data_IF_026122802804
#
_entry.id   IF_026122802804
#
_cell.length_a   1.000
_cell.length_b   1.000
_cell.length_c   1.000
_cell.angle_alpha   90.00
_cell.angle_beta   90.00
_cell.angle_gamma   90.00
#
_symmetry.space_group_name_H-M   'P 1'
#
loop_
_entity.id
_entity.type
_entity.pdbx_description
1 polymer ?
#
# COMPACT_ATOMS: atom_id res chain seq x y z
N UNK A 1 -6.97 19.13 17.65
CA UNK A 1 -7.89 19.00 16.66
C UNK A 1 -7.91 18.19 16.00
N UNK A 2 -9.06 17.02 16.70
CA UNK A 2 -9.62 15.82 15.93
C UNK A 2 -9.83 16.21 14.09
N UNK A 3 -9.31 15.08 13.00
CA UNK A 3 -9.42 15.13 11.42
C UNK A 3 -10.68 15.26 11.01
N UNK A 4 -11.95 14.48 12.12
CA UNK A 4 -13.11 14.78 12.11
C UNK A 4 -14.15 16.22 12.41
N UNK A 5 -13.63 16.42 12.93
CA UNK A 5 -14.37 18.10 13.47
C UNK A 5 -13.84 18.97 12.59
N UNK A 6 -12.52 18.82 11.69
CA UNK A 6 -12.52 19.70 10.46
C UNK A 6 -13.39 19.58 9.71
N UNK A 7 -14.11 18.09 9.28
CA UNK A 7 -15.00 17.70 8.13
C UNK A 7 -16.22 18.14 8.70
N UNK A 8 -16.60 17.97 10.04
CA UNK A 8 -18.06 18.61 10.50
C UNK A 8 -17.91 20.34 10.46
N UNK A 9 -17.18 20.89 10.51
CA UNK A 9 -17.04 22.24 10.38
C UNK A 9 -17.19 22.65 9.13
N UNK A 10 -16.30 22.26 7.96
CA UNK A 10 -17.27 22.23 6.68
C UNK A 10 -18.35 21.80 6.02
N UNK A 11 -18.98 21.00 6.72
CA UNK A 11 -20.25 20.61 6.57
C UNK A 11 -20.93 21.56 7.05
N UNK A 12 -21.02 21.94 8.58
CA UNK A 12 -21.83 23.03 9.00
C UNK A 12 -21.63 24.31 7.84
N UNK A 13 -20.76 24.90 6.95
CA UNK A 13 -20.80 25.62 6.63
C UNK A 13 -20.92 25.64 4.94
N UNK A 14 -21.68 24.81 4.82
CA UNK A 14 -22.03 24.46 3.54
C UNK A 14 -20.57 24.23 2.83
N UNK A 15 -19.48 23.76 2.93
CA UNK A 15 -18.25 23.32 2.23
C UNK A 15 -18.28 21.91 2.21
N UNK A 16 -17.99 21.10 1.10
CA UNK A 16 -17.54 19.70 0.56
C UNK A 16 -15.96 19.85 0.87
N UNK A 17 -15.77 18.62 1.46
CA UNK A 17 -14.52 18.16 1.83
C UNK A 17 -13.70 18.05 0.38
N UNK A 18 -13.05 18.45 -0.08
CA UNK A 18 -12.58 18.08 -1.63
C UNK A 18 -11.27 17.02 -1.94
N UNK A 19 -10.84 16.78 -2.88
CA UNK A 19 -9.71 15.42 -2.55
C UNK A 19 -8.48 15.62 -2.14
N UNK A 20 -8.18 17.12 -2.03
CA UNK A 20 -6.71 17.60 -1.69
C UNK A 20 -6.68 17.75 -0.07
N UNK A 21 -7.88 18.45 0.07
CA UNK A 21 -8.47 18.34 1.65
C UNK A 21 -8.59 16.91 2.76
N UNK A 22 -8.40 15.56 1.67
CA UNK A 22 -8.81 14.32 2.45
C UNK A 22 -6.96 13.98 2.17
N UNK A 23 -6.71 14.01 0.94
CA UNK A 23 -5.42 13.46 0.95
C UNK A 23 -4.23 14.28 1.86
N UNK A 24 -4.31 15.18 2.50
CA UNK A 24 -3.77 16.04 3.32
C UNK A 24 -4.06 15.46 4.55
N UNK A 25 -5.46 15.61 5.16
CA UNK A 25 -5.66 14.85 6.23
C UNK A 25 -4.91 12.92 6.24
N UNK A 26 -5.08 12.65 5.47
CA UNK A 26 -4.65 11.19 5.54
C UNK A 26 -2.75 11.00 5.33
N UNK A 27 -2.44 12.29 4.98
CA UNK A 27 -0.85 12.25 4.67
C UNK A 27 -0.23 12.68 6.60
N UNK A 28 -1.32 13.72 7.04
CA UNK A 28 -0.68 14.50 8.27
C UNK A 28 -1.24 13.41 9.39
N UNK A 29 -2.43 12.49 9.37
CA UNK A 29 -2.58 11.62 10.11
C UNK A 29 -1.61 10.06 10.42
N UNK A 30 -1.34 9.78 9.18
CA UNK A 30 -0.74 8.64 8.75
C UNK A 30 0.96 8.95 9.48
N UNK A 31 1.82 10.11 8.85
CA UNK A 31 2.83 11.29 10.03
C UNK A 31 2.70 10.81 11.46
N UNK A 32 1.77 11.30 11.83
CA UNK A 32 1.21 11.21 13.26
C UNK A 32 1.11 9.74 14.07
N UNK A 33 1.42 9.26 12.99
CA UNK A 33 1.01 7.51 13.30
C UNK A 33 -0.34 6.93 13.81
N UNK A 34 -1.51 8.39 13.41
CA UNK A 34 -3.03 7.84 13.98
C UNK A 34 -3.98 7.34 12.79
N UNK A 35 -4.03 6.17 12.81
CA UNK A 35 -3.91 5.58 11.36
C UNK A 35 -5.31 5.33 11.59
N UNK A 36 -5.88 4.90 12.88
CA UNK A 36 -7.35 4.77 12.80
C UNK A 36 -8.18 5.63 12.64
N UNK A 37 -7.64 7.34 13.24
CA UNK A 37 -8.37 8.14 12.86
C UNK A 37 -8.76 8.62 11.41
N UNK A 38 -7.35 8.45 10.73
CA UNK A 38 -6.95 8.12 8.28
C UNK A 38 -8.35 7.21 8.27
N UNK A 39 -8.60 6.22 8.65
CA UNK A 39 -9.62 5.19 8.58
C UNK A 39 -10.65 5.98 8.44
N UNK A 40 -11.08 6.27 10.16
CA UNK A 40 -12.31 6.92 9.72
C UNK A 40 -12.88 7.99 9.33
N UNK A 41 -11.53 9.13 8.59
CA UNK A 41 -11.78 9.72 7.93
C UNK A 41 -12.21 9.26 5.78
N UNK A 42 -11.16 8.39 5.98
CA UNK A 42 -12.05 7.49 4.81
C UNK A 42 -13.07 6.94 4.65
N UNK A 43 -13.47 6.28 5.67
CA UNK A 43 -14.84 5.82 5.84
C UNK A 43 -15.87 6.69 5.53
N UNK A 44 -15.94 7.67 6.29
CA UNK A 44 -16.71 9.01 6.05
C UNK A 44 -16.69 9.63 5.02
N UNK A 45 -15.99 9.30 3.96
CA UNK A 45 -15.73 10.68 2.63
C UNK A 45 -16.05 9.75 1.39
N UNK A 46 -15.60 8.47 1.72
CA UNK A 46 -15.79 7.67 0.70
C UNK A 46 -16.14 6.24 0.64
N UNK A 47 -16.87 5.79 1.68
CA UNK A 47 -17.70 4.12 1.58
C UNK A 47 -18.59 4.43 0.61
N UNK A 48 -18.50 3.02 -0.11
CA UNK A 48 -19.13 3.19 -0.94
C UNK A 48 -18.99 3.50 -2.45
N UNK A 49 -17.74 4.15 -2.55
CA UNK A 49 -17.42 4.57 -3.96
C UNK A 49 -15.60 4.07 -4.47
N UNK A 50 -15.68 4.38 -5.78
CA UNK A 50 -14.65 4.19 -6.20
C UNK A 50 -13.43 5.02 -5.38
N UNK A 51 -13.78 5.88 -4.78
CA UNK A 51 -12.84 6.78 -3.87
C UNK A 51 -12.08 6.55 -2.90
N UNK A 52 -13.05 5.13 -2.59
CA UNK A 52 -12.31 4.30 -0.85
C UNK A 52 -11.20 3.75 -1.49
N UNK A 53 -11.32 2.41 -2.63
CA UNK A 53 -10.02 2.18 -2.76
C UNK A 53 -8.85 3.00 -2.93
N UNK A 54 -9.17 4.27 -3.63
CA UNK A 54 -8.02 5.59 -4.29
C UNK A 54 -7.45 5.50 -2.41
N UNK A 55 -8.08 6.48 -1.41
CA UNK A 55 -7.61 7.00 -0.27
C UNK A 55 -7.54 5.51 0.55
N UNK A 56 -7.48 4.48 0.61
CA UNK A 56 -7.13 3.30 1.32
C UNK A 56 -5.27 3.03 0.69
N UNK A 57 -5.51 3.13 -0.61
CA UNK A 57 -4.36 2.91 -0.99
C UNK A 57 -3.65 4.13 -0.95
N UNK A 58 -3.51 5.37 -0.49
CA UNK A 58 -3.03 6.21 -0.15
C UNK A 58 -2.65 6.15 1.41
N UNK A 59 -3.16 5.83 2.28
CA UNK A 59 -3.01 5.25 3.42
C UNK A 59 -1.73 4.50 3.63
N UNK A 60 -1.96 3.66 2.74
CA UNK A 60 -0.88 2.23 2.56
C UNK A 60 0.90 3.03 2.28
N UNK A 61 0.18 3.75 0.94
CA UNK A 61 1.88 4.67 0.27
C UNK A 61 2.31 5.43 1.32
N UNK A 62 1.55 6.11 2.55
CA UNK A 62 1.81 7.19 2.97
C UNK A 62 2.32 6.49 4.13
N UNK A 63 2.16 5.44 4.97
CA UNK A 63 2.40 4.92 6.28
C UNK A 63 3.93 4.10 5.60
N UNK A 64 3.92 3.07 4.51
CA UNK A 64 5.15 3.01 4.08
C UNK A 64 6.09 4.13 3.74
N UNK A 65 6.24 5.38 3.29
CA UNK A 65 7.09 6.06 3.21
C UNK A 65 7.42 6.86 4.77
N UNK A 66 7.03 6.42 5.25
CA UNK A 66 7.42 7.08 6.83
C UNK A 66 7.99 5.71 8.08
N UNK A 67 8.17 4.60 7.29
CA UNK A 67 8.89 3.36 7.63
C UNK A 67 7.80 2.56 8.52
N UNK A 68 6.19 2.35 8.55
CA UNK A 68 5.25 2.07 9.42
C UNK A 68 4.73 0.89 8.69
N UNK A 69 5.75 -0.01 8.16
CA UNK A 69 5.39 -1.07 7.14
C UNK A 69 4.32 -2.08 7.50
N UNK A 70 4.75 -2.60 8.70
CA UNK A 70 3.70 -3.16 9.60
C UNK A 70 2.55 -2.92 9.29
N UNK A 71 2.11 -1.44 9.86
CA UNK A 71 0.78 -1.10 9.77
C UNK A 71 0.69 -1.16 8.69
N UNK A 72 0.69 -0.42 7.32
CA UNK A 72 0.61 -0.35 6.09
C UNK A 72 0.20 -1.65 5.09
N UNK A 73 0.92 -3.37 6.11
CA UNK A 73 0.52 -4.25 5.50
C UNK A 73 -0.87 -5.03 6.28
N UNK A 74 -1.06 -5.06 7.72
CA UNK A 74 -2.49 -4.17 7.77
C UNK A 74 -3.45 -4.44 7.04
N UNK A 75 -3.15 -2.98 7.01
CA UNK A 75 -4.29 -1.75 5.81
C UNK A 75 -4.51 -2.61 4.52
N UNK A 76 -2.94 -2.85 3.97
CA UNK A 76 -3.10 -3.92 2.62
C UNK A 76 -3.70 -4.85 2.87
N UNK A 77 -3.08 -5.87 3.59
CA UNK A 77 -4.48 -7.40 3.82
C UNK A 77 -5.67 -7.37 4.11
N UNK A 78 -6.07 -5.73 4.85
CA UNK A 78 -7.63 -5.51 4.92
C UNK A 78 -8.19 -4.96 3.67
N UNK A 79 -7.45 -4.20 2.68
CA UNK A 79 -8.25 -4.12 1.35
C UNK A 79 -8.67 -5.22 0.54
N UNK A 80 -7.37 -5.95 0.70
CA UNK A 80 -8.03 -7.17 -0.14
C UNK A 80 -8.67 -8.61 0.10
N UNK A 81 -8.71 -8.42 1.63
CA UNK A 81 -9.99 -9.13 2.19
C UNK A 81 -11.49 -8.39 2.55
N UNK A 82 -11.20 -7.44 2.00
CA UNK A 82 -12.46 -6.35 1.70
C UNK A 82 -12.77 -6.24 -0.05
N UNK A 83 -12.01 -7.04 -0.31
CA UNK A 83 -12.90 -7.00 -1.51
C UNK A 83 -11.91 -5.94 -2.62
N UNK A 84 -10.86 -5.03 -2.41
CA UNK A 84 -10.80 -3.98 -2.95
C UNK A 84 -9.58 -4.41 -3.78
N UNK A 85 -9.33 -3.60 -4.77
CA UNK A 85 -7.98 -3.54 -5.66
C UNK A 85 -7.38 -2.73 -5.33
N UNK A 86 -6.36 -2.92 -4.65
CA UNK A 86 -5.04 -1.57 -4.83
C UNK A 86 -4.53 -1.89 -5.79
N UNK A 87 -3.61 -0.77 -6.21
CA UNK A 87 -3.12 -0.09 -7.54
C UNK A 87 -1.78 -0.86 -7.78
N UNK A 88 -1.20 -0.48 -8.94
CA UNK A 88 0.03 -0.95 -8.94
C UNK A 88 0.86 0.03 -8.46
N UNK A 89 0.94 1.03 -7.83
CA UNK A 89 1.58 1.94 -7.39
C UNK A 89 1.52 1.34 -5.81
N UNK A 90 0.32 1.27 -5.20
CA UNK A 90 0.05 0.58 -3.71
C UNK A 90 1.27 -0.92 -3.41
N UNK A 91 0.94 -1.47 -4.76
CA UNK A 91 1.65 -3.44 -5.04
C UNK A 91 2.80 -2.82 -4.73
N UNK A 92 3.64 -1.92 -5.74
CA UNK A 92 5.27 -1.74 -5.71
C UNK A 92 5.64 -0.78 -4.40
N UNK A 93 4.82 -0.13 -3.92
CA UNK A 93 5.50 0.79 -2.53
C UNK A 93 4.89 -0.24 -1.26
N UNK A 94 4.47 -1.26 -1.15
CA UNK A 94 4.53 -2.13 -0.35
C UNK A 94 5.36 -3.05 -0.18
N UNK A 95 5.46 -3.82 -1.80
CA UNK A 95 6.83 -4.72 -1.62
C UNK A 95 8.11 -4.25 -1.13
N UNK A 96 8.08 -2.88 -2.02
CA UNK A 96 9.34 -2.10 -1.61
C UNK A 96 9.86 -1.99 -0.08
N UNK A 97 9.10 -1.66 0.37
CA UNK A 97 9.31 -1.42 1.58
C UNK A 97 9.50 -2.29 2.82
N UNK A 98 9.05 -3.75 2.37
CA UNK A 98 9.11 -4.75 3.12
C UNK A 98 10.15 -4.72 3.06
N UNK A 99 10.81 -5.52 1.53
CA UNK A 99 12.35 -5.22 1.05
C UNK A 99 13.50 -4.57 1.46
N UNK A 100 13.08 -3.19 2.05
CA UNK A 100 13.89 -2.43 2.61
C UNK A 100 14.10 -2.78 4.11
N UNK A 101 13.08 -3.03 4.71
CA UNK A 101 13.28 -3.71 5.71
C UNK A 101 14.00 -4.88 6.04
N UNK A 102 14.52 -5.43 5.54
CA UNK A 102 15.54 -6.75 5.28
C UNK A 102 14.82 -8.25 5.54
N UNK A 103 12.84 -8.11 5.26
CA UNK A 103 12.25 -8.75 5.38
C UNK A 103 11.87 -9.61 4.13
N UNK A 104 12.88 -9.99 3.42
CA UNK A 104 13.50 -10.37 2.16
C UNK A 104 12.20 -11.58 1.90
N UNK A 105 11.83 -12.41 2.42
CA UNK A 105 11.28 -13.58 2.50
C UNK A 105 9.52 -13.35 2.42
N UNK A 106 9.27 -12.54 3.25
CA UNK A 106 7.70 -11.92 3.93
C UNK A 106 7.28 -10.90 2.20
N UNK A 107 8.49 -10.22 1.91
CA UNK A 107 8.34 -9.42 0.39
C UNK A 107 7.99 -10.65 -0.38
N UNK A 108 8.97 -11.26 -0.71
CA UNK A 108 9.02 -12.48 -1.67
C UNK A 108 7.08 -13.32 -1.46
N UNK A 109 6.73 -13.44 -0.50
CA UNK A 109 5.39 -14.45 -0.24
C UNK A 109 4.37 -13.85 -0.20
N UNK A 110 4.58 -12.17 -0.43
CA UNK A 110 3.55 -11.56 -0.65
C UNK A 110 3.05 -10.94 -1.62
N UNK A 111 4.44 -10.61 -2.95
CA UNK A 111 4.32 -11.04 -4.56
C UNK A 111 4.14 -12.49 -5.10
N UNK A 112 4.59 -13.34 -4.72
CA UNK A 112 3.60 -14.69 -4.70
C UNK A 112 2.81 -14.40 -4.94
N UNK A 113 1.76 -14.28 -3.52
CA UNK A 113 0.27 -14.61 -3.63
C UNK A 113 -0.52 -13.58 -4.70
N UNK A 114 0.19 -12.11 -4.83
CA UNK A 114 0.03 -11.03 -5.91
C UNK A 114 -0.14 -12.36 -7.30
N UNK A 115 0.83 -12.63 -7.69
CA UNK A 115 1.63 -13.76 -8.66
C UNK A 115 -0.05 -14.85 -9.29
N UNK A 116 0.26 -15.49 -7.50
CA UNK A 116 -1.00 -16.50 -8.22
C UNK A 116 -2.89 -16.01 -8.14
N UNK A 117 -2.82 -14.66 -7.73
CA UNK A 117 -4.16 -13.65 -8.15
C UNK A 117 -3.99 -13.10 -9.32
N UNK A 118 -3.12 -13.15 -10.27
CA UNK A 118 -2.97 -12.36 -11.26
C UNK A 118 -2.92 -10.91 -11.28
N UNK A 119 -2.76 -10.33 -10.15
CA UNK A 119 -2.08 -9.26 -10.12
C UNK A 119 -0.89 -8.68 -9.66
N UNK A 120 0.27 -9.53 -10.23
CA UNK A 120 0.99 -8.95 -10.53
C UNK A 120 2.10 -8.86 -12.04
N UNK A 121 1.22 -8.81 -13.14
CA UNK A 121 1.99 -8.04 -14.27
C UNK A 121 1.80 -6.63 -13.79
N UNK A 122 1.42 -5.79 -13.01
CA UNK A 122 1.38 -4.46 -12.67
C UNK A 122 2.21 -3.94 -12.04
N UNK A 123 3.34 -4.97 -11.79
CA UNK A 123 4.22 -3.99 -11.00
C UNK A 123 5.32 -3.79 -11.32
N UNK A 124 6.05 -2.62 -11.07
CA UNK A 124 7.15 -1.77 -11.59
C UNK A 124 8.29 -3.02 -12.12
N UNK A 125 9.18 -3.06 -12.75
CA UNK A 125 10.47 -3.61 -13.35
C UNK A 125 11.52 -3.55 -12.59
N UNK A 126 11.53 -2.34 -11.86
CA UNK A 126 12.78 -2.31 -10.92
C UNK A 126 12.46 -2.76 -9.23
N UNK A 127 11.47 -3.12 -9.14
CA UNK A 127 11.19 -4.31 -7.93
C UNK A 127 11.19 -5.52 -8.03
N UNK A 128 11.59 -6.12 -9.01
CA UNK A 128 12.19 -7.15 -9.30
C UNK A 128 13.51 -7.94 -9.32
N UNK A 129 14.12 -6.85 -9.48
CA UNK A 129 15.72 -6.36 -9.50
C UNK A 129 15.64 -5.92 -7.90
N UNK A 130 15.59 -5.36 -7.28
CA UNK A 130 15.35 -5.04 -5.68
C UNK A 130 14.73 -6.64 -5.11
N UNK A 131 14.00 -7.29 -5.21
CA UNK A 131 13.54 -8.52 -4.88
C UNK A 131 14.92 -9.52 -4.84
N UNK A 132 15.21 -9.92 -6.67
CA UNK A 132 16.31 -10.85 -6.78
C UNK A 132 17.86 -10.35 -6.21
N UNK A 133 17.94 -9.17 -5.98
CA UNK A 133 19.16 -8.72 -5.35
C UNK A 133 19.11 -8.87 -3.26
N UNK A 134 17.90 -8.72 -2.83
CA UNK A 134 18.14 -9.09 -1.60
C UNK A 134 17.40 -11.10 -1.55
N UNK A 135 16.97 -11.28 -2.22
CA UNK A 135 17.03 -13.22 -1.79
C UNK A 135 18.58 -13.21 -2.46
N UNK A 136 19.30 -12.77 -3.52
CA UNK A 136 20.64 -13.41 -3.18
C UNK A 136 21.32 -13.25 -2.05
N UNK A 137 21.25 -12.01 -1.91
CA UNK A 137 21.75 -11.43 -0.91
C UNK A 137 21.76 -11.82 0.63
N UNK A 138 20.57 -12.86 1.12
CA UNK A 138 20.21 -13.41 2.19
C UNK A 138 20.42 -14.67 1.72
N UNK A 139 20.99 -15.38 0.61
CA UNK A 139 20.74 -16.70 0.46
C UNK A 139 19.79 -17.75 0.06
N UNK A 140 18.56 -16.55 -0.18
CA UNK A 140 17.26 -17.52 -0.22
C UNK A 140 17.42 -17.92 -1.92
N UNK A 141 18.25 -19.15 -2.18
CA UNK A 141 18.49 -19.02 -3.84
C UNK A 141 17.12 -19.72 -4.59
N UNK A 142 16.52 -20.47 -3.78
CA UNK A 142 15.39 -21.23 -4.50
C UNK A 142 14.08 -20.63 -5.07
N UNK A 143 13.78 -19.04 -3.82
CA UNK A 143 12.95 -17.75 -4.25
C UNK A 143 13.78 -17.37 -5.61
N UNK A 144 14.83 -16.91 -5.37
CA UNK A 144 15.47 -15.99 -6.56
C UNK A 144 15.57 -16.82 -7.73
N UNK A 145 15.88 -18.20 -8.05
CA UNK A 145 15.77 -18.95 -8.87
C UNK A 145 14.42 -18.89 -9.36
N UNK A 146 13.37 -18.82 -9.04
CA UNK A 146 11.80 -18.88 -8.89
C UNK A 146 11.49 -17.37 -9.91
N UNK A 147 11.83 -16.12 -9.56
CA UNK A 147 11.87 -15.15 -9.94
C UNK A 147 12.82 -14.92 -10.82
N UNK A 148 13.66 -15.37 -10.96
CA UNK A 148 15.11 -14.75 -12.30
C UNK A 148 14.32 -15.50 -13.62
N UNK A 149 13.36 -16.81 -13.45
CA UNK A 149 12.65 -17.43 -14.07
C UNK A 149 11.29 -17.12 -14.76
N UNK A 150 10.58 -16.02 -13.87
CA UNK A 150 9.82 -15.61 -14.32
C UNK A 150 10.08 -14.18 -15.01
N UNK A 151 11.28 -13.19 -14.78
CA UNK A 151 11.66 -12.39 -15.16
C UNK A 151 11.60 -13.08 -16.60
N UNK A 152 12.49 -13.32 -16.81
CA UNK A 152 12.81 -14.25 -18.23
C UNK A 152 11.59 -14.77 -19.60
N UNK A 153 10.39 -15.08 -18.34
CA UNK A 153 9.57 -15.49 -19.60
C UNK A 153 8.63 -14.21 -19.56
N UNK A 154 8.90 -13.31 -18.76
CA UNK A 154 7.83 -11.79 -18.71
C UNK A 154 8.88 -11.07 -19.88
N UNK A 155 10.25 -11.46 -20.01
CA UNK A 155 11.27 -10.18 -20.67
C UNK A 155 11.13 -9.09 -19.89
N UNK A 156 11.05 -8.79 -18.84
CA UNK A 156 11.49 -7.97 -17.43
C UNK A 156 12.93 -7.92 -17.68
#
# INVERSE_FOLDING_TARGET
MEALGVLDRMEDTGLQPNGVIITALIDGLSKEGRVEEARKVIDRVSIGSEKHNKFYGLLVVSLCRIGKTKEAEKIFRMMIASGMKPNDLVLSTIIKAIFLEDRVLDGFGLFDSLEKSGRSPAIDSDIYSIMLAGLCEKSHLVEAAKLATLMVERRI
#
